data_IF_001671786088
#
_entry.id   IF_001671786088
#
_cell.length_a   1.000
_cell.length_b   1.000
_cell.length_c   1.000
_cell.angle_alpha   90.00
_cell.angle_beta   90.00
_cell.angle_gamma   90.00
#
_symmetry.space_group_name_H-M   'P 1'
#
loop_
_entity.id
_entity.type
_entity.pdbx_description
1 polymer ?
#
# COMPACT_ATOMS: atom_id res chain seq x y z
N UNK A 1 53.91 1.57 -2.92
CA UNK A 1 52.76 1.71 -2.86
C UNK A 1 52.24 1.05 -1.59
N UNK A 2 51.84 1.82 -0.50
CA UNK A 2 50.95 0.87 0.66
C UNK A 2 49.67 0.80 0.74
N UNK A 3 49.25 -0.54 0.26
CA UNK A 3 47.66 -1.06 0.85
C UNK A 3 47.70 -0.72 2.41
N UNK A 4 46.54 0.69 2.44
CA UNK A 4 46.21 0.73 3.92
C UNK A 4 44.78 0.38 4.15
N UNK A 5 44.66 -0.72 4.41
CA UNK A 5 43.70 -1.32 5.31
C UNK A 5 43.25 -0.45 6.30
N UNK A 6 41.83 -0.09 5.91
CA UNK A 6 41.29 0.40 7.81
C UNK A 6 40.38 -0.49 8.41
N UNK A 7 40.90 -0.70 9.42
CA UNK A 7 39.77 -1.43 10.36
C UNK A 7 38.35 -0.95 10.77
N UNK A 8 37.18 -1.43 10.30
CA UNK A 8 35.97 -0.97 11.27
C UNK A 8 35.92 -0.84 12.54
N UNK A 9 35.08 0.11 12.91
CA UNK A 9 35.04 0.54 14.47
C UNK A 9 33.64 0.67 14.92
N UNK A 10 33.83 -0.44 15.41
CA UNK A 10 32.02 -0.96 16.03
C UNK A 10 31.68 0.40 16.77
N UNK A 11 30.66 1.22 16.73
CA UNK A 11 29.75 2.23 17.82
C UNK A 11 28.71 1.41 18.49
N UNK A 12 29.07 0.97 19.52
CA UNK A 12 27.92 0.77 20.24
C UNK A 12 27.37 1.60 20.89
N UNK A 13 26.11 2.34 20.39
CA UNK A 13 25.59 3.06 21.47
C UNK A 13 24.72 2.71 22.46
N UNK A 14 24.75 3.66 23.51
CA UNK A 14 24.76 2.84 24.79
C UNK A 14 23.55 3.63 25.07
N UNK A 15 22.68 3.19 26.19
CA UNK A 15 21.62 3.33 27.06
C UNK A 15 20.54 5.08 26.64
N UNK A 16 19.22 5.37 27.02
CA UNK A 16 18.91 4.68 28.65
C UNK A 16 17.69 4.48 28.55
N UNK A 17 16.88 3.52 29.23
CA UNK A 17 15.32 3.19 29.99
C UNK A 17 15.55 2.67 31.28
N UNK A 18 16.05 2.64 32.09
CA UNK A 18 15.83 2.74 33.42
C UNK A 18 14.48 2.04 33.82
N UNK A 19 13.77 1.03 34.54
CA UNK A 19 13.35 0.46 35.37
C UNK A 19 13.19 -0.46 36.20
N UNK A 20 12.93 -0.11 37.80
CA UNK A 20 13.12 -0.50 38.58
C UNK A 20 12.78 -2.03 39.39
N UNK A 21 13.61 -2.34 40.11
CA UNK A 21 14.43 -4.24 40.99
C UNK A 21 13.06 -4.32 41.44
N UNK A 22 12.35 -5.12 41.95
CA UNK A 22 11.65 -5.82 42.81
C UNK A 22 12.40 -6.72 43.71
N UNK A 23 12.60 -6.69 44.99
CA UNK A 23 12.39 -7.04 46.16
C UNK A 23 11.58 -8.05 46.21
N UNK A 24 11.94 -9.23 46.66
CA UNK A 24 10.84 -10.29 47.03
C UNK A 24 10.75 -9.65 48.86
N UNK A 25 9.43 -9.73 49.20
CA UNK A 25 8.83 -9.81 49.97
C UNK A 25 7.42 -11.06 49.92
N UNK A 26 8.03 -12.08 50.53
CA UNK A 26 6.87 -13.51 50.52
C UNK A 26 6.15 -13.38 52.25
N UNK A 27 4.51 -12.88 52.31
CA UNK A 27 3.99 -13.32 53.30
C UNK A 27 2.77 -13.14 53.13
N UNK A 28 2.48 -14.80 53.33
CA UNK A 28 1.22 -15.38 53.56
C UNK A 28 0.38 -15.08 55.07
N UNK A 29 -0.65 -14.52 54.37
CA UNK A 29 -1.98 -14.84 55.46
C UNK A 29 -3.06 -14.14 55.10
N UNK A 30 -4.44 -14.41 55.22
CA UNK A 30 -5.85 -13.75 55.17
C UNK A 30 -7.12 -13.95 54.24
N UNK A 31 -7.90 -14.36 54.40
CA UNK A 31 -9.08 -14.56 53.04
C UNK A 31 -10.23 -12.91 54.33
N UNK A 32 -10.81 -12.42 53.19
CA UNK A 32 -12.17 -12.08 53.19
C UNK A 32 -12.37 -10.81 52.37
N UNK A 33 -14.02 -10.73 51.99
CA UNK A 33 -14.74 -9.47 51.68
C UNK A 33 -14.37 -8.79 50.01
N UNK A 34 -15.19 -9.85 48.88
CA UNK A 34 -15.96 -9.23 48.31
C UNK A 34 -15.93 -7.73 48.21
N UNK A 35 -15.50 -6.98 46.89
CA UNK A 35 -16.14 -5.92 46.42
C UNK A 35 -16.55 -5.96 45.08
N UNK A 36 -16.97 -6.45 43.97
CA UNK A 36 -16.99 -6.30 42.95
C UNK A 36 -17.35 -5.53 42.00
N UNK A 37 -16.22 -4.66 41.69
CA UNK A 37 -16.49 -3.69 40.41
C UNK A 37 -15.59 -4.22 39.16
N UNK A 38 -16.81 -4.52 38.44
CA UNK A 38 -16.83 -5.02 36.86
C UNK A 38 -15.57 -3.75 36.42
N UNK A 39 -14.32 -4.01 36.83
CA UNK A 39 -13.78 -3.54 35.03
C UNK A 39 -13.40 -4.43 34.23
N UNK A 40 -14.85 -3.67 32.65
CA UNK A 40 -14.81 -4.32 31.90
C UNK A 40 -13.18 -3.90 30.85
N UNK A 41 -12.23 -5.11 30.60
CA UNK A 41 -11.16 -5.09 30.21
C UNK A 41 -12.27 -4.28 28.26
N UNK A 42 -11.74 -3.55 28.12
CA UNK A 42 -11.77 -3.18 26.89
C UNK A 42 -10.87 -3.30 25.90
N UNK A 43 -10.38 -4.46 25.24
CA UNK A 43 -9.65 -4.69 24.33
C UNK A 43 -9.61 -3.69 23.17
N UNK A 44 -8.88 -2.39 23.72
CA UNK A 44 -8.70 -1.92 22.00
C UNK A 44 -7.55 -2.63 21.11
N UNK A 45 -8.62 -3.24 20.34
CA UNK A 45 -7.82 -3.89 18.85
C UNK A 45 -7.50 -2.09 18.24
N UNK A 46 -6.41 -2.72 18.16
CA UNK A 46 -5.46 -1.58 17.53
C UNK A 46 -5.59 -2.24 16.04
N UNK A 47 -6.94 -2.19 15.54
CA UNK A 47 -7.01 -2.56 14.10
C UNK A 47 -6.27 -1.73 12.83
N UNK A 48 -4.74 -2.31 13.19
CA UNK A 48 -3.78 -1.66 11.61
C UNK A 48 -4.44 -2.17 10.84
N UNK A 49 -5.10 -1.38 9.91
CA UNK A 49 -5.64 -2.18 8.47
C UNK A 49 -4.80 -2.29 7.65
N UNK A 50 -4.33 -3.26 7.65
CA UNK A 50 -3.60 -4.04 6.51
C UNK A 50 -4.65 -4.53 5.52
N UNK A 51 -4.61 -4.40 4.37
CA UNK A 51 -5.56 -4.50 3.06
C UNK A 51 -4.93 -6.20 3.00
N UNK A 52 -6.64 -7.23 3.28
CA UNK A 52 -5.90 -8.91 3.33
C UNK A 52 -4.97 -9.27 1.79
N UNK A 53 -4.03 -10.03 2.42
CA UNK A 53 -3.95 -10.37 0.59
C UNK A 53 -4.92 -11.10 -0.54
N UNK A 54 -4.70 -10.02 -1.77
CA UNK A 54 -5.50 -10.64 -2.40
C UNK A 54 -4.78 -11.93 -3.33
N UNK A 55 -5.59 -13.01 -3.12
CA UNK A 55 -5.27 -14.03 -4.48
C UNK A 55 -5.46 -14.01 -5.40
N UNK A 56 -4.23 -12.74 -6.44
CA UNK A 56 -4.58 -12.74 -7.66
C UNK A 56 -3.85 -14.00 -8.28
N UNK A 57 -4.90 -14.46 -9.28
CA UNK A 57 -4.53 -15.30 -10.30
C UNK A 57 -4.45 -15.20 -11.24
N UNK A 58 -4.18 -16.01 -12.37
CA UNK A 58 -3.78 -16.00 -14.00
C UNK A 58 -3.79 -14.36 -14.47
N UNK A 59 -4.86 -14.15 -15.10
CA UNK A 59 -4.51 -12.82 -15.49
C UNK A 59 -4.10 -11.32 -14.62
N UNK A 60 -4.53 -11.72 -14.11
CA UNK A 60 -4.62 -10.36 -12.76
C UNK A 60 -3.46 -10.23 -12.25
N UNK A 61 -2.94 -12.25 -11.85
CA UNK A 61 -1.65 -11.87 -11.28
C UNK A 61 -0.17 -11.00 -12.46
N UNK A 62 -0.33 -11.49 -13.68
CA UNK A 62 0.28 -10.85 -15.00
C UNK A 62 0.35 -9.61 -14.53
N UNK A 63 -0.94 -8.85 -14.48
CA UNK A 63 -1.08 -7.72 -15.20
C UNK A 63 -0.11 -7.29 -13.65
N UNK A 64 -0.60 -7.76 -12.11
CA UNK A 64 0.09 -7.43 -11.17
C UNK A 64 1.82 -7.58 -11.66
N UNK A 65 2.58 -8.21 -12.05
CA UNK A 65 3.73 -7.75 -12.44
C UNK A 65 4.13 -6.72 -13.71
N UNK A 66 3.24 -6.63 -14.60
CA UNK A 66 3.52 -5.69 -16.26
C UNK A 66 3.56 -4.28 -15.17
N UNK A 67 2.59 -4.03 -14.16
CA UNK A 67 2.24 -2.69 -13.76
C UNK A 67 3.62 -2.18 -12.47
N UNK A 68 4.31 -2.79 -12.09
CA UNK A 68 5.73 -3.17 -11.44
C UNK A 68 6.58 -3.23 -12.67
N UNK A 69 6.70 -3.62 -13.19
CA UNK A 69 8.32 -3.85 -14.54
C UNK A 69 7.90 -2.51 -15.43
N UNK A 70 6.91 -2.45 -15.73
CA UNK A 70 6.42 -0.85 -16.60
C UNK A 70 6.68 0.52 -15.53
N UNK A 71 6.52 0.45 -14.21
CA UNK A 71 6.55 1.56 -13.52
C UNK A 71 5.75 2.18 -12.94
N UNK A 72 4.21 1.77 -13.44
CA UNK A 72 2.88 2.39 -12.98
C UNK A 72 2.75 2.55 -11.90
N UNK A 73 2.92 1.02 -10.99
CA UNK A 73 2.75 1.17 -9.59
C UNK A 73 3.71 2.15 -8.75
N UNK A 74 5.07 2.43 -9.28
CA UNK A 74 5.52 3.42 -8.51
C UNK A 74 4.52 4.92 -8.39
N UNK A 75 3.87 5.36 -9.01
CA UNK A 75 3.00 6.22 -9.00
C UNK A 75 1.42 5.92 -8.63
N UNK A 76 1.14 4.97 -8.94
CA UNK A 76 -0.47 4.77 -9.23
C UNK A 76 -0.65 3.56 -7.53
N UNK A 77 0.46 3.30 -6.97
CA UNK A 77 0.42 2.23 -6.02
C UNK A 77 -0.25 0.49 -6.48
N UNK A 78 -0.45 0.05 -5.85
CA UNK A 78 -1.02 -1.43 -5.75
C UNK A 78 -1.57 -1.78 -4.71
N UNK A 79 -2.04 -3.56 -4.41
CA UNK A 79 -2.36 -3.99 -3.67
C UNK A 79 -1.29 -3.87 -2.45
N UNK A 80 -0.07 -3.51 -2.22
CA UNK A 80 0.81 -3.72 -1.20
C UNK A 80 1.76 -2.33 -0.64
N UNK A 81 1.35 -1.63 -1.56
CA UNK A 81 1.73 -0.31 -1.75
C UNK A 81 1.31 1.31 -2.18
N UNK A 82 1.19 2.29 -1.31
CA UNK A 82 0.34 3.21 -1.41
C UNK A 82 0.88 3.90 -2.71
N UNK A 83 -0.20 4.66 -3.34
CA UNK A 83 0.16 5.39 -4.39
C UNK A 83 0.30 7.29 -3.84
N UNK A 84 1.71 7.73 -4.44
CA UNK A 84 2.13 8.57 -4.26
C UNK A 84 2.10 9.63 -4.94
N UNK A 85 1.98 9.42 -6.22
CA UNK A 85 2.15 10.50 -7.69
C UNK A 85 0.76 11.00 -8.07
N UNK A 86 0.43 9.63 -8.37
CA UNK A 86 -0.92 9.62 -9.24
C UNK A 86 -2.01 9.22 -8.31
N UNK A 87 -3.10 9.21 -8.46
CA UNK A 87 -4.63 8.19 -7.65
C UNK A 87 -4.02 6.91 -8.02
N UNK A 88 -4.44 6.25 -6.66
CA UNK A 88 -4.46 4.95 -5.88
C UNK A 88 -5.53 4.53 -7.30
N UNK A 89 -5.66 3.45 -7.79
CA UNK A 89 -7.08 2.51 -8.58
C UNK A 89 -7.09 1.28 -7.14
N UNK A 90 -6.59 1.01 -6.56
CA UNK A 90 -7.31 0.18 -5.40
C UNK A 90 -8.69 0.43 -4.62
N UNK A 91 -9.44 -0.30 -5.15
CA UNK A 91 -10.72 0.21 -4.43
C UNK A 91 -11.28 0.88 -5.22
N UNK A 92 -11.21 1.46 -6.89
CA UNK A 92 -11.82 2.29 -7.49
C UNK A 92 -12.25 1.95 -8.89
N UNK A 93 -12.64 0.13 -8.69
CA UNK A 93 -13.28 -0.32 -10.10
C UNK A 93 -14.91 0.47 -10.11
N UNK A 94 -15.01 0.96 -10.97
CA UNK A 94 -16.21 1.20 -11.41
C UNK A 94 -16.88 2.77 -10.50
N UNK A 95 -15.79 3.41 -10.00
CA UNK A 95 -16.06 4.57 -9.27
C UNK A 95 -15.91 5.74 -10.25
N UNK A 96 -16.94 6.29 -10.03
CA UNK A 96 -17.19 7.69 -11.02
C UNK A 96 -16.44 9.12 -10.76
N UNK A 97 -15.27 9.27 -11.46
CA UNK A 97 -13.98 10.05 -12.07
C UNK A 97 -14.90 11.52 -12.41
N UNK A 98 -14.27 12.52 -11.62
CA UNK A 98 -15.05 14.14 -12.54
C UNK A 98 -13.36 14.21 -13.01
N UNK A 99 -13.79 14.49 -14.38
CA UNK A 99 -12.70 14.56 -15.37
C UNK A 99 -12.60 16.14 -15.07
N UNK A 100 -11.13 17.17 -15.73
CA UNK A 100 -10.53 18.65 -15.38
C UNK A 100 -11.92 18.91 -16.24
N UNK A 101 -12.92 18.84 -17.49
CA UNK A 101 -13.90 19.63 -17.99
C UNK A 101 -15.08 19.55 -16.98
N UNK A 102 -15.78 18.36 -15.72
CA UNK A 102 -16.29 18.11 -15.73
C UNK A 102 -17.34 17.29 -15.97
N UNK A 103 -16.89 16.25 -16.98
CA UNK A 103 -17.23 14.95 -17.32
C UNK A 103 -17.43 14.05 -16.05
N UNK A 104 -17.99 13.43 -16.12
CA UNK A 104 -18.00 12.37 -15.23
C UNK A 104 -17.92 10.93 -16.30
N UNK A 105 -16.67 10.19 -15.57
CA UNK A 105 -16.09 8.62 -16.40
C UNK A 105 -16.25 7.97 -15.50
N UNK A 106 -16.40 6.62 -15.66
CA UNK A 106 -16.56 5.36 -15.18
C UNK A 106 -15.30 4.90 -15.43
N UNK A 107 -14.71 4.35 -14.05
CA UNK A 107 -13.37 3.57 -13.87
C UNK A 107 -13.52 2.83 -14.32
N UNK A 108 -13.63 2.20 -15.75
CA UNK A 108 -13.58 0.59 -16.21
C UNK A 108 -12.36 0.57 -17.74
N UNK A 109 -12.46 -1.03 -17.85
CA UNK A 109 -11.31 -1.22 -18.78
C UNK A 109 -12.13 -0.28 -19.66
N UNK A 110 -11.93 0.25 -20.46
CA UNK A 110 -12.26 1.47 -21.42
C UNK A 110 -11.58 2.72 -21.25
N UNK A 111 -11.58 3.12 -19.89
CA UNK A 111 -10.90 3.94 -19.60
C UNK A 111 -9.71 3.55 -19.00
N UNK A 112 -9.60 2.53 -18.77
CA UNK A 112 -7.95 2.21 -18.74
C UNK A 112 -7.26 1.93 -19.74
N UNK A 113 -7.52 1.71 -21.05
CA UNK A 113 -7.06 1.59 -22.24
C UNK A 113 -6.59 2.62 -23.11
N UNK A 114 -7.67 3.62 -22.40
CA UNK A 114 -7.82 4.91 -23.26
C UNK A 114 -6.63 5.87 -22.33
N UNK A 115 -6.64 5.54 -21.05
CA UNK A 115 -5.72 6.37 -20.30
C UNK A 115 -4.02 6.09 -20.64
N UNK A 116 -4.15 4.22 -20.75
CA UNK A 116 -2.76 4.08 -21.13
C UNK A 116 -2.34 4.46 -22.32
N UNK A 117 -3.00 4.56 -23.42
CA UNK A 117 -2.74 5.17 -24.98
C UNK A 117 -2.66 6.15 -24.87
N UNK A 118 -3.65 7.10 -24.44
CA UNK A 118 -3.86 8.43 -24.54
C UNK A 118 -3.85 9.42 -23.17
N UNK A 119 -3.01 9.30 -22.52
CA UNK A 119 -3.47 10.01 -20.89
C UNK A 119 -3.90 11.39 -20.84
N UNK A 120 -3.67 12.10 -21.92
CA UNK A 120 -4.46 13.12 -22.21
C UNK A 120 -5.35 13.62 -22.70
N UNK A 121 -6.12 12.48 -22.92
CA UNK A 121 -7.84 12.79 -23.44
C UNK A 121 -8.76 13.10 -22.28
N UNK A 122 -8.51 12.52 -20.68
CA UNK A 122 -9.24 12.17 -20.09
C UNK A 122 -8.43 12.56 -18.51
N UNK A 123 -8.30 14.21 -18.66
CA UNK A 123 -7.10 14.16 -17.46
C UNK A 123 -7.64 14.92 -16.09
N UNK A 124 -7.45 14.30 -14.55
CA UNK A 124 -8.22 14.50 -13.10
C UNK A 124 -7.81 15.89 -13.15
N UNK A 125 -8.69 16.45 -12.43
CA UNK A 125 -8.45 17.99 -11.99
C UNK A 125 -7.52 17.80 -10.80
N UNK A 126 -6.65 19.00 -10.92
CA UNK A 126 -5.70 19.00 -10.25
C UNK A 126 -4.40 18.34 -10.72
N UNK A 127 -4.37 17.50 -11.20
CA UNK A 127 -3.09 16.85 -11.94
C UNK A 127 -1.75 17.49 -12.81
N UNK A 128 -1.09 17.95 -12.24
CA UNK A 128 0.18 18.62 -12.49
C UNK A 128 1.31 17.76 -13.18
N UNK A 129 1.41 16.40 -12.79
CA UNK A 129 1.62 15.34 -13.59
C UNK A 129 1.35 14.89 -14.86
N UNK A 130 2.26 14.33 -15.74
CA UNK A 130 1.88 13.92 -17.11
C UNK A 130 2.48 12.43 -16.87
N UNK A 131 0.79 11.57 -16.99
CA UNK A 131 1.20 9.99 -17.12
C UNK A 131 2.45 9.53 -18.15
N UNK A 132 2.48 8.84 -18.85
CA UNK A 132 3.61 8.10 -19.60
C UNK A 132 2.50 7.33 -20.89
N UNK A 133 2.86 7.69 -21.98
CA UNK A 133 1.70 7.24 -22.52
C UNK A 133 2.68 5.84 -23.11
N UNK A 134 2.10 4.50 -23.12
CA UNK A 134 2.33 3.59 -23.74
C UNK A 134 1.89 2.74 -25.11
N UNK A 135 2.89 2.40 -25.61
CA UNK A 135 2.34 2.31 -27.79
C UNK A 135 2.20 0.47 -27.42
N UNK A 136 2.09 -0.03 -28.54
CA UNK A 136 1.84 -1.34 -28.56
C UNK A 136 3.40 -2.19 -28.86
N UNK A 137 4.18 -1.35 -29.31
CA UNK A 137 5.41 -2.21 -29.16
C UNK A 137 5.72 -1.97 -27.97
N UNK A 138 5.40 -0.94 -26.74
CA UNK A 138 6.26 -1.31 -25.25
C UNK A 138 4.74 -1.99 -24.69
N UNK A 139 3.76 -2.28 -24.63
CA UNK A 139 2.74 -2.94 -24.39
C UNK A 139 1.78 -3.19 -24.85
N UNK A 140 1.43 -4.61 -25.22
CA UNK A 140 0.79 -5.22 -26.13
C UNK A 140 -0.28 -5.20 -25.64
N UNK A 141 -1.59 -5.66 -26.22
CA UNK A 141 -3.09 -5.69 -26.01
C UNK A 141 -3.12 -6.22 -25.28
N UNK A 142 -3.13 -7.62 -25.11
CA UNK A 142 -3.15 -8.85 -24.15
C UNK A 142 -2.54 -8.31 -22.55
N UNK A 143 -0.93 -7.92 -22.85
CA UNK A 143 -0.53 -7.41 -21.50
C UNK A 143 -1.51 -6.17 -21.44
N UNK A 144 -1.68 -6.00 -21.82
CA UNK A 144 -3.09 -4.30 -20.94
C UNK A 144 -3.87 -5.19 -20.86
N UNK A 145 -4.63 -6.08 -21.49
CA UNK A 145 -5.89 -6.20 -20.96
C UNK A 145 -5.48 -7.58 -19.36
N UNK A 146 -4.26 -7.98 -19.03
CA UNK A 146 -3.87 -8.50 -18.02
C UNK A 146 -3.60 -7.43 -16.88
N UNK A 147 -3.28 -6.26 -17.46
CA UNK A 147 -3.50 -4.92 -16.39
C UNK A 147 -4.43 -4.37 -15.86
N UNK A 148 -5.90 -4.79 -16.83
CA UNK A 148 -7.10 -4.19 -16.93
C UNK A 148 -7.65 -5.48 -15.43
N UNK A 149 -7.58 -6.71 -16.20
CA UNK A 149 -7.66 -7.66 -14.93
C UNK A 149 -7.86 -7.80 -13.68
N UNK A 150 -6.26 -6.93 -13.58
CA UNK A 150 -5.49 -6.90 -11.78
C UNK A 150 -6.25 -5.53 -11.46
N UNK A 151 -6.65 -4.70 -11.87
CA UNK A 151 -6.85 -3.68 -11.70
C UNK A 151 -8.35 -3.82 -11.07
N UNK A 152 -9.28 -4.80 -12.24
CA UNK A 152 -10.84 -5.25 -11.82
C UNK A 152 -10.43 -6.00 -10.44
N UNK A 153 -9.62 -6.61 -10.60
CA UNK A 153 -9.37 -7.59 -8.89
C UNK A 153 -9.32 -6.52 -7.87
N UNK A 154 -8.98 -5.32 -8.07
CA UNK A 154 -8.11 -4.68 -6.80
C UNK A 154 -9.42 -3.95 -6.41
N UNK A 155 -11.12 -3.96 -6.79
CA UNK A 155 -12.00 -3.67 -7.05
C UNK A 155 -12.40 -2.10 -7.05
#
# INVERSE_FOLDING_TARGET
MFVSTRPARSTTVTDPHAAPGSAAAAGLAGPTLVVSWAVGATLVLLSCGGSAPRDLDGAAARGATLTRELGCAACHGGADQDAEIGPSWVGSWNDEIVMSDGERVRFDASYVVSSVRQPDLQRRGGDWRRMPAYDIDQLTDDELNDIVDYLEALG
#
